data_IF_397111327545
#
_entry.id   IF_397111327545
#
_cell.length_a   1.000
_cell.length_b   1.000
_cell.length_c   1.000
_cell.angle_alpha   90.00
_cell.angle_beta   90.00
_cell.angle_gamma   90.00
#
_symmetry.space_group_name_H-M   'P 1'
#
loop_
_entity.id
_entity.type
_entity.pdbx_description
1 polymer ?
#
# COMPACT_ATOMS: atom_id res chain seq x y z
N UNK A 1 14.06 -50.70 29.67
CA UNK A 1 13.84 -51.21 27.87
C UNK A 1 12.41 -50.03 28.36
N UNK A 2 12.78 -48.52 27.77
CA UNK A 2 12.13 -47.70 26.56
C UNK A 2 10.61 -47.48 26.34
N UNK A 3 10.06 -46.74 26.68
CA UNK A 3 10.52 -45.44 25.77
C UNK A 3 9.77 -44.25 26.01
N UNK A 4 10.17 -43.16 25.88
CA UNK A 4 9.75 -41.91 25.65
C UNK A 4 8.60 -41.62 24.90
N UNK A 5 7.72 -41.09 25.14
CA UNK A 5 7.00 -39.98 24.13
C UNK A 5 6.81 -38.76 24.76
N UNK A 6 7.50 -37.38 24.34
CA UNK A 6 7.41 -36.32 24.81
C UNK A 6 6.08 -35.85 24.04
N UNK A 7 5.32 -34.81 24.64
CA UNK A 7 3.86 -34.09 24.13
C UNK A 7 5.14 -33.01 23.88
N UNK A 8 4.77 -32.92 22.29
CA UNK A 8 5.21 -31.71 21.81
C UNK A 8 4.27 -30.77 21.97
N UNK A 9 4.42 -29.41 22.77
CA UNK A 9 3.17 -28.87 22.34
C UNK A 9 3.62 -27.40 21.29
N UNK A 10 2.40 -28.14 20.36
CA UNK A 10 2.74 -27.41 18.80
C UNK A 10 2.02 -26.19 19.37
N UNK A 11 2.88 -24.91 19.48
CA UNK A 11 1.77 -23.43 19.42
C UNK A 11 2.34 -23.07 17.65
N UNK A 12 0.95 -23.46 17.53
CA UNK A 12 0.94 -22.77 16.02
C UNK A 12 0.53 -21.33 16.51
N UNK A 13 1.37 -20.52 15.99
CA UNK A 13 1.54 -19.01 15.59
C UNK A 13 0.04 -18.62 15.04
N UNK A 14 -1.14 -18.39 15.51
CA UNK A 14 -1.81 -17.56 14.99
C UNK A 14 -1.34 -16.23 14.38
N UNK A 15 -1.03 -16.49 13.87
CA UNK A 15 -0.87 -14.70 12.97
C UNK A 15 -2.04 -13.96 13.33
N UNK A 16 -1.65 -13.50 14.59
CA UNK A 16 -2.29 -11.75 14.91
C UNK A 16 -2.37 -11.14 13.69
N UNK A 17 -3.59 -11.12 12.93
CA UNK A 17 -3.61 -9.83 12.17
C UNK A 17 -4.27 -8.63 12.91
N UNK A 18 -3.10 -7.76 13.39
CA UNK A 18 -3.25 -6.79 13.90
C UNK A 18 -4.04 -5.82 13.11
N UNK A 19 -5.73 -6.06 13.64
CA UNK A 19 -6.82 -5.04 13.40
C UNK A 19 -6.51 -4.10 14.67
N UNK A 20 -5.32 -3.11 14.49
CA UNK A 20 -5.39 -2.17 15.18
C UNK A 20 -6.33 -0.99 14.95
N UNK A 21 -7.90 -0.83 14.76
CA UNK A 21 -8.18 0.10 15.21
C UNK A 21 -7.62 1.58 15.44
N UNK A 22 -6.70 2.51 14.78
CA UNK A 22 -7.08 3.85 14.87
C UNK A 22 -6.34 3.94 13.31
N UNK A 23 -7.23 5.13 12.67
CA UNK A 23 -6.27 5.38 11.41
C UNK A 23 -5.10 5.99 11.97
N UNK A 24 -3.98 5.44 11.70
CA UNK A 24 -2.94 6.23 12.48
C UNK A 24 -2.30 6.69 10.80
N UNK A 25 -2.38 8.05 11.30
CA UNK A 25 -1.82 8.89 10.71
C UNK A 25 -0.27 8.47 10.32
N UNK A 26 -0.38 7.81 9.12
CA UNK A 26 0.73 7.00 8.40
C UNK A 26 2.12 7.90 7.19
N UNK A 27 1.21 9.20 7.94
CA UNK A 27 2.61 10.23 6.80
C UNK A 27 3.96 9.78 7.97
N UNK A 28 5.00 9.78 7.77
CA UNK A 28 6.22 9.29 8.17
C UNK A 28 6.67 10.94 8.24
N UNK A 29 7.48 11.25 9.70
CA UNK A 29 7.64 12.91 9.60
C UNK A 29 8.17 13.56 8.75
N UNK A 30 8.80 12.94 7.60
CA UNK A 30 10.04 13.68 6.40
C UNK A 30 9.23 13.91 5.76
N UNK A 31 7.97 12.70 5.10
CA UNK A 31 7.42 13.40 4.18
C UNK A 31 6.37 14.03 4.50
N UNK A 32 5.78 14.16 5.72
CA UNK A 32 5.21 15.67 6.62
C UNK A 32 5.70 17.10 6.33
N UNK A 33 7.37 16.80 6.78
CA UNK A 33 8.20 18.04 6.72
C UNK A 33 8.77 18.39 5.34
N UNK A 34 8.95 17.32 4.52
CA UNK A 34 9.27 17.81 2.52
C UNK A 34 7.81 18.08 2.55
N UNK A 35 7.12 18.38 2.25
CA UNK A 35 5.53 18.12 2.03
C UNK A 35 5.47 19.86 2.97
N UNK A 36 5.74 20.29 3.96
CA UNK A 36 5.38 21.61 4.73
C UNK A 36 5.89 22.54 4.33
N UNK A 37 7.55 22.11 3.95
CA UNK A 37 9.06 22.84 3.36
C UNK A 37 8.68 23.52 2.18
N UNK A 38 7.70 22.99 1.25
CA UNK A 38 7.41 23.43 -0.12
C UNK A 38 6.25 23.69 -0.50
N UNK A 39 5.38 23.64 0.87
CA UNK A 39 3.58 23.95 0.61
C UNK A 39 3.76 25.70 0.81
N UNK A 40 4.64 26.32 1.80
CA UNK A 40 4.55 27.95 1.78
C UNK A 40 5.37 28.19 0.42
N UNK A 41 6.53 27.95 -0.06
CA UNK A 41 7.55 28.02 -1.35
C UNK A 41 6.16 28.49 -2.12
N UNK A 42 5.31 27.10 -2.59
CA UNK A 42 4.58 27.10 -4.10
C UNK A 42 3.48 27.45 -3.93
N UNK A 43 3.12 28.44 -2.54
CA UNK A 43 1.93 28.19 -2.51
C UNK A 43 0.18 27.37 -2.81
N UNK A 44 0.96 26.12 -2.16
CA UNK A 44 0.07 24.63 -2.79
C UNK A 44 -1.29 24.98 -1.31
N UNK A 45 -1.28 25.76 -1.28
CA UNK A 45 -2.62 26.25 -0.15
C UNK A 45 -3.44 27.66 -0.45
N UNK A 46 -2.55 28.08 -1.38
CA UNK A 46 -3.48 29.32 -2.19
C UNK A 46 -5.00 29.09 -3.21
N UNK A 47 -5.41 30.27 -3.66
CA UNK A 47 -6.59 30.13 -4.53
C UNK A 47 -6.10 28.94 -5.80
N UNK A 48 -4.98 29.32 -6.20
CA UNK A 48 -4.84 29.03 -7.71
C UNK A 48 -4.32 27.56 -7.50
N UNK A 49 -4.62 27.08 -6.60
CA UNK A 49 -4.31 25.46 -7.00
C UNK A 49 -5.96 25.12 -7.64
N UNK A 50 -6.80 26.20 -7.71
CA UNK A 50 -8.19 25.42 -7.92
C UNK A 50 -9.26 24.55 -6.95
N UNK A 51 -10.59 24.37 -7.10
CA UNK A 51 -11.25 23.69 -6.32
C UNK A 51 -11.71 22.43 -6.86
N UNK A 52 -11.05 21.88 -7.90
CA UNK A 52 -11.11 20.19 -8.64
C UNK A 52 -9.89 19.46 -8.65
N UNK A 53 -10.27 18.69 -7.69
CA UNK A 53 -8.77 17.93 -6.97
C UNK A 53 -8.68 16.71 -7.83
N UNK A 54 -7.79 16.33 -8.78
CA UNK A 54 -7.04 15.64 -9.46
C UNK A 54 -7.27 14.16 -9.25
N UNK A 55 -7.18 13.73 -7.63
CA UNK A 55 -7.32 12.68 -7.07
C UNK A 55 -8.24 11.87 -6.18
N UNK A 56 -9.30 13.34 -6.35
CA UNK A 56 -10.45 12.72 -5.16
C UNK A 56 -11.03 11.63 -5.46
N UNK A 57 -11.70 11.28 -6.72
CA UNK A 57 -12.59 10.07 -6.93
C UNK A 57 -11.53 8.50 -6.52
N UNK A 58 -10.16 8.63 -6.88
CA UNK A 58 -9.20 7.42 -6.17
C UNK A 58 -9.09 7.57 -5.01
N UNK A 59 -9.13 8.59 -4.59
CA UNK A 59 -9.22 8.36 -3.08
C UNK A 59 -10.16 8.26 -2.17
N UNK A 60 -11.60 8.99 -2.68
CA UNK A 60 -12.59 8.45 -1.94
C UNK A 60 -13.65 6.99 -2.49
N UNK A 61 -12.49 6.72 -3.62
CA UNK A 61 -13.68 5.31 -3.92
C UNK A 61 -13.55 4.42 -3.16
N UNK A 62 -15.30 3.28 -3.32
CA UNK A 62 -15.45 2.80 -2.48
C UNK A 62 -15.34 1.47 -3.04
N UNK A 63 -14.29 0.94 -4.19
CA UNK A 63 -14.61 -0.13 -4.69
C UNK A 63 -13.71 -1.48 -4.05
N UNK A 64 -13.44 -2.07 -4.21
CA UNK A 64 -13.02 -3.14 -3.38
C UNK A 64 -12.04 -3.26 -2.94
N UNK A 65 -10.61 -3.79 -1.93
CA UNK A 65 -9.33 -3.80 -1.86
C UNK A 65 -8.60 -3.55 -2.92
N UNK A 66 -8.81 -4.82 -3.82
CA UNK A 66 -8.06 -4.94 -4.83
C UNK A 66 -7.97 -3.56 -5.55
N UNK A 67 -9.29 -3.17 -5.83
CA UNK A 67 -9.14 -1.91 -7.16
C UNK A 67 -8.58 -0.57 -6.02
N UNK A 68 -8.68 -0.77 -5.31
CA UNK A 68 -7.96 0.36 -4.35
C UNK A 68 -6.42 0.16 -4.52
N UNK A 69 -6.37 -0.75 -4.12
CA UNK A 69 -4.84 -1.48 -4.30
C UNK A 69 -3.91 -0.46 -5.99
N UNK A 70 -4.69 -1.25 -6.90
CA UNK A 70 -4.33 -0.79 -7.88
C UNK A 70 -4.96 0.52 -9.05
N UNK A 71 -5.57 0.98 -8.29
CA UNK A 71 -5.91 2.93 -8.11
C UNK A 71 -4.62 3.56 -7.61
N UNK A 72 -4.63 2.74 -6.56
CA UNK A 72 -3.32 3.66 -5.73
C UNK A 72 -1.80 3.70 -6.55
N UNK A 73 -1.44 2.40 -7.36
CA UNK A 73 -0.65 1.87 -7.78
C UNK A 73 -0.32 3.12 -8.77
N UNK A 74 -1.61 3.13 -9.62
CA UNK A 74 -1.35 3.95 -10.44
C UNK A 74 -1.28 5.09 -10.30
N UNK A 75 -2.03 5.84 -9.79
CA UNK A 75 -2.00 7.36 -8.84
C UNK A 75 -0.37 7.42 -8.41
N UNK A 76 0.40 6.61 -7.57
CA UNK A 76 1.88 6.65 -6.93
C UNK A 76 2.51 6.66 -8.56
N UNK A 77 2.50 5.87 -9.84
CA UNK A 77 2.84 6.07 -11.19
C UNK A 77 2.79 7.19 -11.68
N UNK A 78 1.68 8.32 -11.71
CA UNK A 78 1.35 9.20 -12.08
C UNK A 78 2.13 10.47 -11.07
N UNK A 79 2.38 10.43 -9.88
CA UNK A 79 3.24 11.04 -9.04
C UNK A 79 4.71 11.34 -9.40
N UNK A 80 5.35 9.81 -9.46
CA UNK A 80 6.58 9.32 -9.75
C UNK A 80 6.97 10.04 -11.21
N UNK A 81 6.09 10.52 -12.35
CA UNK A 81 6.17 11.09 -13.40
C UNK A 81 5.95 12.69 -13.17
N UNK A 82 5.25 13.08 -12.66
CA UNK A 82 5.25 14.84 -12.51
C UNK A 82 6.58 14.93 -11.72
N UNK A 83 7.24 14.36 -10.13
CA UNK A 83 8.64 14.66 -9.61
C UNK A 83 9.34 14.49 -10.66
N UNK A 84 9.20 13.33 -11.49
CA UNK A 84 10.75 13.44 -12.66
C UNK A 84 10.33 14.57 -13.31
N UNK A 85 9.51 15.73 -13.57
CA UNK A 85 9.48 16.00 -14.42
C UNK A 85 9.27 17.65 -13.70
N UNK A 86 9.27 17.80 -12.74
CA UNK A 86 9.64 18.84 -12.02
C UNK A 86 11.22 18.88 -11.11
N UNK A 87 11.92 17.79 -11.34
CA UNK A 87 13.38 17.66 -11.56
C UNK A 87 14.27 17.56 -12.67
N UNK A 88 13.58 17.56 -13.86
CA UNK A 88 14.51 18.05 -14.95
C UNK A 88 15.15 19.18 -15.03
N UNK A 89 16.33 19.05 -15.80
CA UNK A 89 17.04 20.29 -15.59
C UNK A 89 16.82 21.69 -16.66
N UNK A 90 16.02 21.24 -17.43
CA UNK A 90 15.04 22.19 -18.56
C UNK A 90 13.65 22.67 -18.48
N UNK A 91 13.07 22.11 -17.47
CA UNK A 91 11.60 22.35 -16.73
C UNK A 91 11.70 23.66 -16.47
N UNK A 92 11.50 24.83 -17.64
CA UNK A 92 10.62 25.91 -17.05
C UNK A 92 9.29 26.44 -16.32
N UNK A 93 8.63 25.04 -15.64
CA UNK A 93 7.36 25.02 -15.63
C UNK A 93 7.07 25.58 -14.30
N UNK A 94 7.12 24.83 -12.99
CA UNK A 94 6.55 25.40 -11.95
C UNK A 94 7.56 26.08 -10.99
N UNK A 95 9.41 25.67 -11.09
CA UNK A 95 10.33 26.51 -10.64
C UNK A 95 10.55 27.66 -11.45
N UNK A 96 9.68 28.43 -12.91
CA UNK A 96 10.48 29.11 -13.72
C UNK A 96 10.69 30.83 -12.82
N UNK A 97 9.35 31.14 -11.89
CA UNK A 97 9.21 31.87 -11.15
C UNK A 97 10.18 32.23 -9.86
N UNK A 98 10.76 31.17 -9.44
CA UNK A 98 11.28 30.82 -7.90
C UNK A 98 12.59 31.84 -8.24
N UNK A 99 12.76 32.06 -7.09
CA UNK A 99 14.36 32.60 -6.64
C UNK A 99 15.26 30.88 -7.15
N UNK A 100 16.59 31.50 -7.41
CA UNK A 100 17.58 30.17 -7.48
C UNK A 100 17.85 29.41 -5.85
N UNK A 101 17.48 30.26 -5.01
CA UNK A 101 17.90 29.17 -3.73
C UNK A 101 16.79 28.34 -3.55
N UNK A 102 15.23 28.63 -3.64
CA UNK A 102 14.06 28.61 -3.51
C UNK A 102 13.61 27.37 -4.44
N UNK A 103 14.06 27.47 -5.86
CA UNK A 103 14.84 26.33 -6.85
C UNK A 103 14.86 25.17 -6.09
N UNK A 104 16.90 25.39 -5.67
CA UNK A 104 17.19 24.42 -5.33
C UNK A 104 16.40 23.65 -4.14
N UNK A 105 15.94 24.37 -3.04
CA UNK A 105 15.36 23.60 -1.93
C UNK A 105 13.89 23.39 -2.63
N UNK A 106 13.32 23.52 -3.50
CA UNK A 106 11.95 22.31 -3.89
C UNK A 106 12.61 21.69 -4.52
N UNK A 107 13.36 21.31 -5.66
CA UNK A 107 14.14 19.97 -6.43
C UNK A 107 14.61 19.03 -4.99
N UNK A 108 15.12 19.57 -4.06
CA UNK A 108 16.06 18.75 -2.58
C UNK A 108 14.60 18.07 -2.05
N UNK A 109 13.50 18.42 -1.46
CA UNK A 109 12.46 17.82 -1.37
C UNK A 109 11.02 17.17 -2.22
N UNK A 110 11.25 17.50 -3.03
CA UNK A 110 10.65 17.14 -4.28
C UNK A 110 11.34 15.70 -4.71
N UNK A 111 12.38 15.25 -4.53
CA UNK A 111 13.37 14.12 -4.52
C UNK A 111 13.27 13.12 -3.06
N UNK A 112 13.60 14.16 -1.98
CA UNK A 112 12.93 13.20 -1.10
C UNK A 112 11.54 12.72 -1.16
N UNK A 113 10.78 13.14 -1.40
CA UNK A 113 9.29 12.81 -2.13
C UNK A 113 9.34 11.74 -2.96
N UNK A 114 9.90 11.71 -4.07
CA UNK A 114 10.33 10.94 -5.24
C UNK A 114 10.69 9.58 -4.35
N UNK A 115 11.36 9.56 -3.94
CA UNK A 115 12.57 8.64 -3.11
C UNK A 115 11.42 7.57 -2.02
N UNK A 116 10.28 8.16 -1.28
CA UNK A 116 9.06 7.71 -0.50
C UNK A 116 8.18 6.98 -1.27
N UNK A 117 8.14 7.87 -2.50
CA UNK A 117 6.96 6.80 -3.08
C UNK A 117 7.32 5.95 -4.06
N UNK A 118 8.79 5.98 -4.69
CA UNK A 118 9.34 4.46 -5.09
C UNK A 118 9.08 3.21 -4.29
N UNK A 119 9.59 3.60 -2.95
CA UNK A 119 9.49 2.93 -1.83
C UNK A 119 8.24 2.00 -1.46
N UNK A 120 7.36 3.15 -1.37
CA UNK A 120 6.10 2.58 -1.56
C UNK A 120 5.36 1.95 -2.85
N UNK A 121 5.56 2.37 -3.57
CA UNK A 121 5.35 1.46 -4.75
C UNK A 121 5.74 0.39 -5.07
N UNK A 122 7.04 -0.13 -4.86
CA UNK A 122 7.68 -1.57 -4.64
C UNK A 122 6.89 -2.23 -3.53
N UNK A 123 6.67 -1.82 -2.46
CA UNK A 123 6.08 -2.38 -1.21
C UNK A 123 4.44 -3.25 -1.84
N UNK A 124 3.51 -2.12 -2.50
CA UNK A 124 2.31 -2.23 -2.86
C UNK A 124 2.29 -3.26 -4.14
N UNK A 125 3.45 -3.24 -5.01
CA UNK A 125 3.95 -4.25 -5.70
C UNK A 125 3.84 -5.71 -5.19
N UNK A 126 4.51 -5.38 -4.24
CA UNK A 126 5.14 -7.08 -3.41
C UNK A 126 3.43 -7.61 -3.06
N UNK A 127 2.58 -6.52 -2.87
CA UNK A 127 1.32 -7.08 -1.92
C UNK A 127 0.69 -7.80 -3.72
N UNK A 128 0.42 -7.25 -4.37
CA UNK A 128 -0.15 -7.73 -5.21
C UNK A 128 0.28 -9.10 -6.10
N UNK A 129 1.63 -8.94 -6.35
CA UNK A 129 2.30 -10.26 -7.09
C UNK A 129 2.06 -11.36 -5.76
N UNK A 130 1.85 -11.22 -4.75
CA UNK A 130 2.07 -12.33 -3.55
C UNK A 130 0.61 -12.90 -3.53
N UNK A 131 -0.59 -11.55 -3.76
CA UNK A 131 -2.04 -11.93 -3.92
C UNK A 131 -1.96 -12.89 -5.60
N UNK A 132 -1.72 -12.32 -6.72
CA UNK A 132 -1.68 -13.00 -7.61
C UNK A 132 -1.47 -14.60 -7.96
N UNK A 133 0.15 -14.61 -7.13
CA UNK A 133 0.19 -16.12 -6.89
C UNK A 133 -0.38 -16.75 -5.74
N UNK A 134 -0.74 -16.66 -4.93
CA UNK A 134 -1.54 -17.54 -4.21
C UNK A 134 -3.06 -17.61 -4.74
N UNK A 135 -3.91 -16.51 -5.08
CA UNK A 135 -4.77 -17.30 -6.38
C UNK A 135 -4.51 -18.58 -7.81
N UNK A 136 -3.38 -18.06 -8.13
CA UNK A 136 -2.87 -18.57 -8.70
C UNK A 136 -2.80 -20.23 -8.27
N UNK A 137 -2.20 -20.56 -7.46
CA UNK A 137 -1.94 -21.73 -7.12
C UNK A 137 -3.52 -22.70 -6.35
N UNK A 138 -4.77 -21.26 -5.95
CA UNK A 138 -6.23 -22.05 -5.33
C UNK A 138 -6.52 -22.34 -6.83
N UNK A 139 -6.09 -21.97 -7.81
CA UNK A 139 -6.71 -22.38 -9.59
C UNK A 139 -5.89 -23.73 -9.60
N UNK A 140 -5.05 -24.33 -9.07
CA UNK A 140 -4.21 -25.30 -9.84
C UNK A 140 -4.31 -26.53 -9.01
N UNK A 141 -5.27 -25.83 -8.08
CA UNK A 141 -6.17 -27.42 -6.91
C UNK A 141 -6.51 -27.82 -8.18
N UNK A 142 -5.87 -29.47 -8.02
CA UNK A 142 -7.05 -30.77 -8.49
C UNK A 142 -8.04 -31.46 -7.63
N UNK A 143 -9.33 -30.58 -7.53
CA UNK A 143 -10.51 -30.81 -6.91
C UNK A 143 -11.05 -32.37 -7.13
N UNK A 144 -10.70 -32.90 -7.88
CA UNK A 144 -11.09 -34.54 -8.24
C UNK A 144 -10.03 -35.37 -7.63
N UNK A 145 -9.03 -35.10 -7.20
CA UNK A 145 -7.92 -36.07 -6.16
C UNK A 145 -8.65 -36.46 -4.96
N UNK A 146 -8.51 -37.31 -4.58
CA UNK A 146 -9.02 -37.68 -3.46
C UNK A 146 -8.57 -37.85 -2.16
N UNK A 147 -7.09 -37.56 -1.97
CA UNK A 147 -6.06 -36.97 -0.94
C UNK A 147 -6.41 -35.67 -1.17
N UNK A 148 -6.50 -34.72 -2.02
CA UNK A 148 -6.67 -33.24 -1.84
C UNK A 148 -8.26 -33.23 -1.35
N UNK A 149 -8.98 -33.75 -1.46
CA UNK A 149 -10.52 -33.67 -1.52
C UNK A 149 -10.64 -33.91 0.19
N UNK A 150 -9.72 -35.23 1.44
CA UNK A 150 -9.61 -35.13 2.39
C UNK A 150 -8.76 -34.53 3.01
N UNK A 151 -7.71 -33.87 2.47
CA UNK A 151 -6.97 -32.20 3.21
C UNK A 151 -8.34 -31.24 3.78
N UNK A 152 -8.79 -30.64 2.04
CA UNK A 152 -9.89 -29.61 2.38
C UNK A 152 -11.16 -29.95 3.13
N UNK A 153 -11.60 -30.93 3.68
CA UNK A 153 -12.23 -31.43 4.10
C UNK A 153 -11.74 -31.31 5.61
N UNK A 154 -10.77 -31.54 6.02
CA UNK A 154 -9.82 -31.60 7.47
C UNK A 154 -9.78 -30.19 7.87
N UNK A 155 -9.39 -29.37 6.99
CA UNK A 155 -9.36 -27.74 6.83
C UNK A 155 -10.74 -26.99 7.01
N UNK A 156 -11.79 -27.92 6.56
CA UNK A 156 -13.06 -26.90 6.26
C UNK A 156 -13.15 -25.84 6.91
N UNK A 157 -13.26 -26.00 8.82
CA UNK A 157 -13.89 -25.83 9.98
C UNK A 157 -13.04 -24.34 10.00
N UNK A 158 -11.50 -24.64 9.65
CA UNK A 158 -10.60 -23.41 10.01
C UNK A 158 -11.33 -22.17 8.87
N UNK A 159 -11.48 -22.70 7.58
CA UNK A 159 -11.33 -22.20 6.70
C UNK A 159 -12.67 -21.05 6.59
N UNK A 160 -13.97 -21.92 7.11
CA UNK A 160 -15.38 -21.33 7.56
C UNK A 160 -15.44 -20.50 8.55
N UNK A 161 -14.76 -20.69 9.80
CA UNK A 161 -14.75 -19.82 10.81
C UNK A 161 -13.62 -18.51 10.52
N UNK A 162 -12.70 -18.55 9.67
CA UNK A 162 -12.21 -17.61 9.52
C UNK A 162 -12.72 -16.72 8.15
N UNK A 163 -13.49 -17.10 7.53
CA UNK A 163 -14.76 -16.44 6.32
C UNK A 163 -16.02 -16.01 7.62
N UNK A 164 -16.31 -16.24 8.05
CA UNK A 164 -17.13 -15.63 8.98
C UNK A 164 -16.88 -14.79 9.54
N UNK A 165 -15.07 -14.23 10.21
CA UNK A 165 -14.57 -13.21 10.98
C UNK A 165 -14.96 -11.93 10.15
N UNK A 166 -14.34 -12.43 8.70
CA UNK A 166 -14.42 -11.46 7.87
C UNK A 166 -15.89 -10.98 6.87
N UNK A 167 -17.11 -11.54 7.81
CA UNK A 167 -18.76 -11.11 6.95
C UNK A 167 -18.77 -10.07 8.72
N UNK A 168 -18.42 -10.93 9.82
CA UNK A 168 -18.41 -10.03 10.96
C UNK A 168 -17.96 -9.87 11.95
N UNK A 169 -17.19 -8.82 12.09
CA UNK A 169 -15.93 -8.12 12.33
C UNK A 169 -16.11 -7.86 14.01
N UNK A 170 -17.87 -7.88 14.61
CA UNK A 170 -18.23 -7.41 15.58
C UNK A 170 -18.74 -8.63 16.78
N UNK A 171 -17.86 -10.02 16.78
CA UNK A 171 -17.83 -10.34 18.11
C UNK A 171 -16.93 -10.91 19.02
#
# INVERSE_FOLDING_TARGET
MSSCWGSVCLLVFLGAVFVSGKPCHYISKNVKDSHDSISNVLSLKGQDVGLDPLFSDVIRSNSSLQIKVNLMNATLEVYRRIFSSILRPDNQGLLENLSKTDREKVKEEVHNLKQKIEHLTRDLGHVNHNKENILSKLQKIQVDDPLVQKKALAEFQEVFQAANVMMYPEC
#
